data_IF_186584516135
#
_entry.id   IF_186584516135
#
_cell.length_a   1.000
_cell.length_b   1.000
_cell.length_c   1.000
_cell.angle_alpha   90.00
_cell.angle_beta   90.00
_cell.angle_gamma   90.00
#
_symmetry.space_group_name_H-M   'P 1'
#
loop_
_entity.id
_entity.type
_entity.pdbx_description
1 polymer ?
#
# COMPACT_ATOMS: atom_id res chain seq x y z
N UNK A 1 35.47 -34.47 -9.66
CA UNK A 1 35.13 -33.05 -10.15
C UNK A 1 36.54 -32.74 -10.67
N UNK A 2 36.47 -32.22 -12.04
CA UNK A 2 37.45 -31.02 -12.71
C UNK A 2 37.97 -30.05 -11.66
N UNK A 3 38.72 -29.49 -11.45
CA UNK A 3 39.83 -28.84 -10.98
C UNK A 3 39.10 -26.87 -11.86
N UNK A 4 38.79 -27.04 -12.47
CA UNK A 4 37.91 -25.69 -13.27
C UNK A 4 36.88 -25.80 -12.80
N UNK A 5 35.84 -26.10 -12.43
CA UNK A 5 34.67 -26.68 -11.74
C UNK A 5 34.72 -26.60 -10.02
N UNK A 6 35.80 -26.93 -9.32
CA UNK A 6 36.16 -26.52 -8.08
C UNK A 6 36.39 -25.46 -7.83
N UNK A 7 37.28 -24.16 -8.65
CA UNK A 7 37.64 -23.21 -8.73
C UNK A 7 36.27 -21.54 -8.78
N UNK A 8 35.36 -22.38 -9.32
CA UNK A 8 33.86 -21.81 -10.02
C UNK A 8 32.87 -21.62 -8.78
N UNK A 9 32.91 -22.90 -8.31
CA UNK A 9 32.29 -23.48 -6.93
C UNK A 9 32.41 -22.59 -5.74
N UNK A 10 33.79 -22.68 -5.93
CA UNK A 10 35.17 -21.65 -4.44
C UNK A 10 34.45 -20.07 -4.88
N UNK A 11 34.87 -19.65 -5.95
CA UNK A 11 34.59 -18.47 -5.94
C UNK A 11 32.53 -17.87 -6.21
N UNK A 12 31.99 -18.94 -6.43
CA UNK A 12 30.70 -18.26 -5.93
C UNK A 12 30.26 -18.32 -4.07
N UNK A 13 31.18 -19.55 -4.01
CA UNK A 13 30.85 -19.35 -2.57
C UNK A 13 31.41 -18.21 -1.78
N UNK A 14 32.37 -17.38 -2.22
CA UNK A 14 33.07 -16.48 -1.79
C UNK A 14 32.30 -15.39 -2.02
N UNK A 15 31.50 -15.29 -3.00
CA UNK A 15 30.38 -14.03 -3.58
C UNK A 15 29.17 -14.31 -3.06
N UNK A 16 28.60 -14.97 -2.48
CA UNK A 16 27.73 -15.40 -1.80
C UNK A 16 27.65 -15.37 -0.64
N UNK A 17 28.76 -15.58 0.09
CA UNK A 17 29.64 -14.97 1.62
C UNK A 17 29.68 -13.43 1.42
N UNK A 18 29.98 -13.15 0.71
CA UNK A 18 30.17 -11.60 1.05
C UNK A 18 29.19 -10.61 0.20
N UNK A 19 28.27 -11.20 -0.30
CA UNK A 19 26.90 -10.59 -0.40
C UNK A 19 26.19 -10.67 0.79
N UNK A 20 26.29 -11.62 1.57
CA UNK A 20 25.62 -12.28 2.61
C UNK A 20 26.01 -11.18 3.95
N UNK A 21 27.20 -11.39 4.12
CA UNK A 21 27.61 -9.92 5.32
C UNK A 21 27.54 -8.79 5.00
N UNK A 22 27.81 -8.52 3.44
CA UNK A 22 27.10 -7.13 2.92
C UNK A 22 25.19 -7.08 3.22
N UNK A 23 24.38 -7.58 2.93
CA UNK A 23 23.28 -7.47 3.56
C UNK A 23 23.02 -7.53 5.02
N UNK A 24 23.64 -7.75 5.69
CA UNK A 24 23.56 -8.05 7.03
C UNK A 24 24.41 -6.19 7.61
N UNK A 25 24.95 -5.49 6.97
CA UNK A 25 25.65 -4.06 7.21
C UNK A 25 24.83 -2.95 6.50
N UNK A 26 24.25 -3.47 5.31
CA UNK A 26 24.03 -2.23 4.66
C UNK A 26 22.53 -1.94 4.58
N UNK A 27 21.52 -3.22 4.82
CA UNK A 27 20.19 -2.89 4.73
C UNK A 27 19.69 -3.52 5.45
N UNK A 28 18.93 -3.18 6.75
CA UNK A 28 17.92 -4.11 7.52
C UNK A 28 16.41 -3.92 6.13
N UNK A 29 17.28 -5.33 5.36
CA UNK A 29 15.88 -5.66 4.46
C UNK A 29 14.73 -6.36 5.27
N UNK A 30 14.71 -7.09 6.53
CA UNK A 30 13.81 -7.30 7.43
C UNK A 30 13.50 -6.39 8.11
N UNK A 31 13.57 -5.04 8.17
CA UNK A 31 12.63 -4.01 8.38
C UNK A 31 10.89 -3.86 8.59
N UNK A 32 10.12 -4.05 9.46
CA UNK A 32 8.90 -3.69 9.02
C UNK A 32 9.26 -2.39 7.90
N UNK A 33 7.41 -2.24 7.14
CA UNK A 33 7.24 -1.49 6.63
C UNK A 33 6.90 -0.24 7.23
N UNK A 34 7.50 1.08 7.52
CA UNK A 34 7.11 2.52 7.73
C UNK A 34 5.27 2.74 8.20
N UNK A 35 4.94 1.88 7.17
CA UNK A 35 3.45 2.00 6.50
C UNK A 35 3.07 0.54 6.33
N UNK A 36 2.77 0.01 7.81
CA UNK A 36 2.12 -1.23 7.33
C UNK A 36 1.09 -1.65 6.67
N UNK A 37 0.92 -3.05 6.05
CA UNK A 37 -0.18 -3.35 5.47
C UNK A 37 -1.55 -3.79 6.70
N UNK A 38 -2.75 -3.22 6.16
CA UNK A 38 -3.48 -4.01 7.31
C UNK A 38 -5.01 -4.20 6.16
N UNK A 39 -5.96 -4.83 6.72
CA UNK A 39 -7.27 -4.83 6.34
C UNK A 39 -8.18 -4.95 7.53
N UNK A 40 -9.58 -4.18 7.33
CA UNK A 40 -10.59 -4.29 7.83
C UNK A 40 -11.68 -4.96 7.14
N UNK A 41 -12.16 -6.03 7.47
CA UNK A 41 -13.38 -6.86 7.23
C UNK A 41 -14.86 -6.42 8.16
N UNK A 42 -15.62 -6.50 7.47
CA UNK A 42 -16.78 -6.43 7.74
C UNK A 42 -18.29 -7.44 7.07
N UNK A 43 -18.64 -8.46 7.92
CA UNK A 43 -19.64 -9.37 7.68
C UNK A 43 -20.73 -9.92 8.06
N UNK A 44 -21.87 -9.51 7.15
CA UNK A 44 -23.32 -9.11 7.68
C UNK A 44 -24.43 -10.24 7.03
N UNK A 45 -24.66 -11.51 7.59
CA UNK A 45 -25.37 -12.34 6.43
C UNK A 45 -24.43 -13.09 5.63
N UNK A 46 -24.81 -12.89 4.54
CA UNK A 46 -24.19 -12.91 2.69
C UNK A 46 -23.22 -11.16 2.19
N UNK A 47 -23.52 -10.21 3.06
CA UNK A 47 -22.77 -9.15 2.85
C UNK A 47 -21.44 -8.86 3.16
N UNK A 48 -20.57 -8.68 2.47
CA UNK A 48 -19.03 -8.44 2.47
C UNK A 48 -18.54 -7.47 2.10
N UNK A 49 -17.67 -6.29 3.11
CA UNK A 49 -17.16 -5.75 2.91
C UNK A 49 -15.94 -5.46 3.13
N UNK A 50 -15.04 -5.00 2.33
CA UNK A 50 -13.26 -4.62 3.14
C UNK A 50 -12.86 -3.68 2.62
N UNK A 51 -11.69 -3.00 3.77
CA UNK A 51 -11.14 -2.35 3.55
C UNK A 51 -9.30 -2.53 3.86
N UNK A 52 -8.77 -2.55 2.25
CA UNK A 52 -7.27 -2.74 2.25
C UNK A 52 -6.77 -1.49 2.57
N UNK A 53 -5.79 -0.82 3.08
CA UNK A 53 -4.74 0.49 3.29
C UNK A 53 -3.39 -0.48 4.22
N UNK A 54 -2.40 0.72 3.55
CA UNK A 54 -1.60 1.04 4.51
C UNK A 54 -1.69 2.08 5.35
N UNK A 55 -1.55 1.33 7.00
CA UNK A 55 -1.50 2.50 8.32
C UNK A 55 -0.56 3.57 8.06
N UNK A 56 -0.67 4.74 7.82
CA UNK A 56 -0.02 5.59 7.62
C UNK A 56 0.15 6.44 9.32
N UNK A 57 1.47 5.98 9.73
CA UNK A 57 1.91 6.61 10.95
C UNK A 57 2.19 8.20 10.71
N UNK A 58 1.51 9.03 11.46
CA UNK A 58 1.95 10.92 11.46
C UNK A 58 3.41 11.17 11.35
N UNK A 59 4.00 10.19 12.44
CA UNK A 59 5.22 10.79 12.82
C UNK A 59 5.76 11.97 12.90
N UNK A 60 5.11 12.60 13.36
CA UNK A 60 5.20 14.37 13.86
C UNK A 60 5.00 15.36 12.59
N UNK A 61 4.79 14.80 11.84
CA UNK A 61 4.67 15.37 10.79
C UNK A 61 3.18 16.40 10.45
N UNK A 62 3.14 17.82 9.61
CA UNK A 62 1.64 18.11 9.67
C UNK A 62 1.54 17.22 8.47
N UNK A 63 0.27 16.67 8.06
CA UNK A 63 -0.29 15.80 7.06
C UNK A 63 -1.28 16.68 5.90
N UNK A 64 -2.19 17.19 6.90
CA UNK A 64 -3.16 18.14 6.25
C UNK A 64 -2.86 19.77 5.96
N UNK A 65 -2.73 20.26 4.54
CA UNK A 65 -2.42 21.73 4.46
C UNK A 65 -0.77 21.55 4.26
N UNK A 66 -0.28 20.21 4.62
CA UNK A 66 1.38 20.08 3.91
C UNK A 66 1.67 19.26 3.29
N UNK A 67 1.48 18.17 3.60
CA UNK A 67 2.49 17.20 2.39
C UNK A 67 1.43 16.22 1.84
N UNK A 68 -0.39 16.48 2.35
CA UNK A 68 -1.46 16.40 1.66
C UNK A 68 -2.06 17.92 1.47
N UNK A 69 -2.04 18.28 0.24
CA UNK A 69 -2.48 19.90 0.45
C UNK A 69 -4.17 20.12 0.21
N UNK A 70 -4.83 20.40 1.19
CA UNK A 70 -6.02 20.98 1.00
C UNK A 70 -6.56 21.28 -0.35
N UNK A 71 -7.89 21.02 -0.95
CA UNK A 71 -8.63 21.70 -1.90
C UNK A 71 -8.04 20.49 -3.70
N UNK A 72 -7.22 19.14 -3.13
CA UNK A 72 -6.33 18.75 -4.14
C UNK A 72 -6.83 17.12 -4.17
N UNK A 73 -6.96 16.63 -5.12
CA UNK A 73 -7.40 15.24 -5.69
C UNK A 73 -6.08 14.68 -4.56
N UNK A 74 -6.13 13.65 -3.62
CA UNK A 74 -5.04 12.97 -3.00
C UNK A 74 -5.54 11.50 -3.22
N UNK A 75 -4.55 10.75 -4.09
CA UNK A 75 -4.52 8.74 -3.39
C UNK A 75 -4.89 8.41 -2.05
N UNK A 76 -5.73 8.42 -1.31
CA UNK A 76 -5.86 8.54 0.03
C UNK A 76 -5.57 7.12 0.74
N UNK A 77 -4.33 7.13 1.14
CA UNK A 77 -3.95 5.72 2.30
C UNK A 77 -2.22 6.20 1.68
N UNK A 78 -1.26 5.70 3.08
CA UNK A 78 0.23 5.30 1.96
C UNK A 78 0.63 4.57 1.27
N UNK A 79 1.34 4.76 0.42
CA UNK A 79 2.30 3.60 -0.14
C UNK A 79 0.86 3.56 -1.44
N UNK A 80 0.27 2.14 -1.86
CA UNK A 80 -0.79 1.11 -2.38
C UNK A 80 -1.76 2.42 -1.92
N UNK A 81 -2.68 2.17 -3.30
CA UNK A 81 -4.04 2.46 -3.03
C UNK A 81 -4.89 2.02 -1.99
N UNK A 82 -5.41 3.24 -0.67
CA UNK A 82 -6.49 2.60 -0.06
C UNK A 82 -7.95 1.40 -1.02
N UNK A 83 -8.20 0.58 -0.61
CA UNK A 83 -8.97 -0.27 -1.52
C UNK A 83 -10.27 -0.63 -0.49
N UNK A 84 -11.78 -0.20 -0.76
CA UNK A 84 -12.76 -0.61 -0.61
C UNK A 84 -13.16 -1.96 -1.89
N UNK A 85 -14.05 -2.62 -1.14
CA UNK A 85 -14.42 -3.82 -2.19
C UNK A 85 -15.74 -4.15 -1.20
N UNK A 86 -16.98 -4.88 -1.99
CA UNK A 86 -17.81 -4.97 -1.43
C UNK A 86 -18.55 -6.12 -2.46
N UNK A 87 -18.98 -7.41 -1.87
CA UNK A 87 -19.50 -8.01 -2.89
C UNK A 87 -21.14 -7.68 -3.51
N UNK A 88 -21.87 -6.89 -2.82
CA UNK A 88 -23.26 -6.93 -3.50
C UNK A 88 -23.21 -5.19 -3.46
N UNK A 89 -24.19 -4.51 -4.27
CA UNK A 89 -25.17 -3.03 -4.79
C UNK A 89 -24.85 -2.62 -3.14
N UNK A 90 -24.43 -1.63 -3.18
CA UNK A 90 -24.64 -0.53 -2.09
C UNK A 90 -25.53 0.74 -2.05
N UNK A 91 -25.92 1.33 -1.24
CA UNK A 91 -25.92 2.98 -1.54
C UNK A 91 -24.98 3.73 -0.46
N UNK A 92 -24.84 4.98 -0.73
CA UNK A 92 -23.92 5.64 -0.20
C UNK A 92 -24.26 7.06 -0.08
N UNK A 93 -25.06 7.50 0.82
CA UNK A 93 -25.55 9.33 0.84
C UNK A 93 -26.95 8.95 -0.69
N UNK A 94 -27.50 8.11 -0.38
CA UNK A 94 -28.47 8.18 -2.06
C UNK A 94 -27.45 8.03 -2.90
N UNK A 95 -26.52 7.91 -3.22
CA UNK A 95 -25.47 7.40 -4.50
C UNK A 95 -25.25 6.18 -4.36
N UNK A 96 -26.41 5.31 -5.35
CA UNK A 96 -25.66 3.65 -5.90
C UNK A 96 -23.97 4.01 -6.40
N UNK A 97 -23.72 2.47 -5.32
CA UNK A 97 -22.32 1.72 -5.71
C UNK A 97 -22.49 0.86 -5.95
N UNK A 98 -22.24 -0.02 -7.37
CA UNK A 98 -22.30 -1.38 -7.28
C UNK A 98 -21.52 -2.26 -7.18
N UNK A 99 -21.72 -3.49 -6.77
CA UNK A 99 -21.03 -4.26 -6.07
C UNK A 99 -19.31 -4.39 -7.00
N UNK A 100 -18.23 -4.06 -6.41
CA UNK A 100 -16.66 -4.47 -7.16
C UNK A 100 -15.56 -4.13 -5.64
N UNK A 101 -14.89 -3.74 -6.59
CA UNK A 101 -13.79 -3.20 -5.92
C UNK A 101 -13.30 -1.89 -6.32
N UNK A 102 -12.75 -0.74 -5.59
CA UNK A 102 -12.41 0.76 -5.77
C UNK A 102 -11.48 1.17 -4.85
N UNK A 103 -10.54 1.86 -5.91
CA UNK A 103 -9.67 3.04 -5.07
C UNK A 103 -10.19 3.86 -4.48
N UNK A 104 -9.68 4.02 -3.22
CA UNK A 104 -10.33 5.46 -2.57
C UNK A 104 -9.61 6.89 -2.74
N UNK A 105 -9.82 8.07 -3.62
CA UNK A 105 -9.36 9.05 -3.48
C UNK A 105 -10.56 10.32 -2.58
N UNK A 106 -9.61 11.63 -2.25
CA UNK A 106 -9.83 11.98 -1.26
C UNK A 106 -9.49 13.22 -1.72
N UNK A 107 -10.88 14.62 -1.52
CA UNK A 107 -10.31 15.74 -1.78
C UNK A 107 -10.63 16.56 -0.39
N UNK A 108 -9.41 16.42 0.30
CA UNK A 108 -9.48 17.35 1.64
C UNK A 108 -9.70 18.47 1.79
N UNK A 109 -10.11 18.99 3.08
CA UNK A 109 -10.85 20.35 3.44
C UNK A 109 -11.24 20.45 4.69
N UNK A 110 -10.90 21.67 5.53
CA UNK A 110 -11.24 21.84 6.90
C UNK A 110 -11.83 21.22 7.38
N UNK A 111 -13.49 21.29 6.60
CA UNK A 111 -14.41 20.41 7.78
C UNK A 111 -15.16 19.68 6.79
N UNK A 112 -15.64 19.06 5.51
CA UNK A 112 -16.41 18.48 4.76
C UNK A 112 -15.02 18.26 3.37
N UNK A 113 -14.58 16.60 3.91
CA UNK A 113 -14.38 15.74 2.69
C UNK A 113 -15.02 15.30 1.66
N UNK A 114 -14.29 15.12 0.32
CA UNK A 114 -14.81 14.60 -0.66
C UNK A 114 -14.17 13.00 -0.70
N UNK A 115 -15.45 11.95 -0.51
CA UNK A 115 -14.37 10.69 -1.01
C UNK A 115 -15.15 10.01 -2.06
N UNK A 116 -14.05 9.89 -3.09
CA UNK A 116 -14.17 9.02 -4.38
C UNK A 116 -14.10 7.43 -4.30
N UNK A 117 -15.51 6.60 -4.43
CA UNK A 117 -14.49 5.19 -5.41
C UNK A 117 -14.56 5.56 -6.86
N UNK A 118 -13.26 4.64 -7.42
CA UNK A 118 -12.87 5.01 -8.19
C UNK A 118 -12.45 3.47 -9.04
N UNK A 119 -13.13 3.47 -10.14
CA UNK A 119 -13.01 1.90 -10.34
C UNK A 119 -11.48 1.69 -11.21
N UNK A 120 -10.95 2.71 -11.48
CA UNK A 120 -9.60 2.14 -11.64
C UNK A 120 -8.23 1.71 -10.89
N UNK A 121 -7.90 0.75 -10.88
CA UNK A 121 -6.44 0.14 -10.04
C UNK A 121 -5.40 0.89 -10.13
N UNK A 122 -4.60 0.79 -9.28
CA UNK A 122 -3.25 1.99 -9.62
C UNK A 122 -1.99 0.69 -8.64
N UNK A 123 -0.91 0.89 -9.50
CA UNK A 123 0.35 0.38 -8.67
C UNK A 123 0.48 1.19 -7.82
N UNK A 124 2.08 0.69 -7.07
CA UNK A 124 2.69 1.66 -6.05
C UNK A 124 3.15 2.74 -6.74
N UNK A 125 2.42 4.22 -5.84
CA UNK A 125 2.88 5.36 -6.74
C UNK A 125 2.29 5.47 -8.26
N UNK A 126 1.11 6.49 -7.91
CA UNK A 126 -0.03 6.68 -8.83
C UNK A 126 1.12 7.89 -9.45
N UNK A 127 1.07 8.21 -10.65
CA UNK A 127 1.72 8.94 -11.66
C UNK A 127 0.57 9.51 -11.90
N UNK A 128 0.61 10.58 -11.81
CA UNK A 128 -0.54 11.66 -12.12
C UNK A 128 -0.66 11.90 -13.58
#
# INVERSE_FOLDING_TARGET
>A
MNTFLKRVLISLTVIALGLFLYSTFVENIFAPRLSPKDTVKFELNDLELKVFYNRPSKKNRVIFGALVPFDKVWRTGANEATTFETNKPLEVKGMPLPAGKYTLWTVPKDSVWTVIFNTKQYSWGCRF
#
